data_IF_221046286842
#
_entry.id   IF_221046286842
#
_cell.length_a   1.000
_cell.length_b   1.000
_cell.length_c   1.000
_cell.angle_alpha   90.00
_cell.angle_beta   90.00
_cell.angle_gamma   90.00
#
_symmetry.space_group_name_H-M   'P 1'
#
loop_
_entity.id
_entity.type
_entity.pdbx_description
1 polymer ?
#
# COMPACT_ATOMS: atom_id res chain seq x y z
N UNK A 1 8.02 38.05 -23.11
CA UNK A 1 8.54 36.65 -23.27
C UNK A 1 7.09 35.69 -23.48
N UNK A 2 7.03 35.39 -24.35
CA UNK A 2 5.91 34.38 -24.73
C UNK A 2 5.93 32.87 -24.19
N UNK A 3 5.13 32.76 -22.98
CA UNK A 3 5.43 31.06 -22.47
C UNK A 3 4.32 30.30 -23.41
N UNK A 4 5.66 29.22 -24.09
CA UNK A 4 4.95 28.60 -24.99
C UNK A 4 4.50 27.31 -24.31
N UNK A 5 3.76 27.15 -24.24
CA UNK A 5 2.66 25.63 -23.84
C UNK A 5 3.28 24.79 -24.84
N UNK A 6 4.29 23.85 -23.89
CA UNK A 6 5.13 23.10 -25.02
C UNK A 6 4.32 21.87 -24.75
N UNK A 7 3.53 21.16 -23.83
CA UNK A 7 2.60 20.14 -23.74
C UNK A 7 1.33 19.91 -23.09
N UNK A 8 0.03 19.25 -23.26
CA UNK A 8 -0.75 19.17 -22.16
C UNK A 8 -1.15 17.90 -22.08
N UNK A 9 -1.24 17.84 -20.69
CA UNK A 9 -1.20 16.21 -20.59
C UNK A 9 -2.32 16.19 -19.55
N UNK A 10 -3.74 14.90 -19.22
CA UNK A 10 -4.31 14.96 -18.39
C UNK A 10 -4.02 14.46 -17.10
N UNK A 11 -3.83 14.61 -15.73
CA UNK A 11 -3.52 14.68 -14.85
C UNK A 11 -4.32 14.42 -13.94
N UNK A 12 -5.99 14.27 -14.38
CA UNK A 12 -6.67 13.93 -13.22
C UNK A 12 -6.94 14.30 -11.86
N UNK A 13 -7.48 13.08 -11.19
CA UNK A 13 -7.38 13.64 -9.88
C UNK A 13 -6.33 13.41 -9.09
N UNK A 14 -4.93 12.93 -9.57
CA UNK A 14 -3.61 12.50 -9.16
C UNK A 14 -2.87 13.07 -8.58
N UNK A 15 -3.19 14.78 -8.99
CA UNK A 15 -2.42 15.97 -8.07
C UNK A 15 -2.76 15.90 -6.52
N UNK A 16 -4.00 15.60 -6.58
CA UNK A 16 -5.15 16.43 -5.40
C UNK A 16 -4.46 14.85 -3.96
N UNK A 17 -4.69 13.84 -4.96
CA UNK A 17 -4.26 11.76 -4.11
C UNK A 17 -2.71 12.84 -3.76
N UNK A 18 -2.03 13.07 -4.57
CA UNK A 18 -0.09 13.33 -4.27
C UNK A 18 -0.54 14.64 -2.87
N UNK A 19 -1.14 15.24 -3.10
CA UNK A 19 -1.65 16.31 -2.13
C UNK A 19 -1.74 15.78 -0.72
N UNK A 20 -2.24 15.11 -0.88
CA UNK A 20 -2.91 14.23 0.35
C UNK A 20 -1.86 13.06 1.00
N UNK A 21 -1.42 12.47 0.24
CA UNK A 21 -0.32 11.78 0.76
C UNK A 21 0.51 11.99 1.22
N UNK A 22 1.19 13.27 0.79
CA UNK A 22 1.87 14.47 1.52
C UNK A 22 1.80 15.11 2.85
N UNK A 23 0.76 15.49 2.57
CA UNK A 23 0.36 15.92 3.88
C UNK A 23 -0.06 15.08 5.18
N UNK A 24 -0.48 14.19 4.55
CA UNK A 24 0.14 13.09 5.50
C UNK A 24 1.69 12.31 5.61
N UNK A 25 2.25 12.99 5.30
CA UNK A 25 3.82 12.52 5.30
C UNK A 25 4.00 11.01 4.83
N UNK A 26 3.34 10.77 4.08
CA UNK A 26 3.37 8.95 3.99
C UNK A 26 4.47 8.41 3.18
N UNK A 27 5.39 9.19 2.61
CA UNK A 27 7.20 9.25 2.30
C UNK A 27 7.65 8.66 3.18
N UNK A 28 7.61 10.02 4.40
CA UNK A 28 8.62 10.00 4.75
C UNK A 28 8.31 9.08 6.31
N UNK A 29 6.85 9.14 6.60
CA UNK A 29 6.58 7.83 7.60
C UNK A 29 7.27 6.49 6.93
N UNK A 30 7.34 6.09 5.84
CA UNK A 30 7.56 4.87 5.06
C UNK A 30 9.08 4.90 5.44
N UNK A 31 9.81 6.03 4.44
CA UNK A 31 11.37 6.20 4.91
C UNK A 31 11.58 5.99 6.27
N UNK A 32 11.10 6.89 7.38
CA UNK A 32 11.52 6.27 8.27
C UNK A 32 11.78 4.91 8.84
N UNK A 33 11.00 4.11 8.37
CA UNK A 33 10.76 3.03 9.00
C UNK A 33 11.45 1.86 8.03
N UNK A 34 11.93 2.30 6.99
CA UNK A 34 12.50 1.48 5.64
C UNK A 34 13.39 2.63 4.84
N UNK A 35 14.81 3.05 5.78
CA UNK A 35 15.39 3.84 5.42
C UNK A 35 16.09 3.62 3.83
N UNK A 36 16.15 4.79 2.98
CA UNK A 36 16.70 4.32 1.72
C UNK A 36 18.35 3.97 1.82
N UNK A 37 18.33 3.28 0.68
CA UNK A 37 19.95 2.80 0.49
C UNK A 37 20.35 4.11 -0.19
N UNK A 38 21.68 4.68 -0.05
CA UNK A 38 21.94 5.71 -0.71
C UNK A 38 22.09 5.46 -2.19
N UNK A 39 21.95 4.35 -2.61
CA UNK A 39 22.25 3.96 -3.80
C UNK A 39 21.08 4.03 -5.10
N UNK A 40 19.67 4.54 -4.24
CA UNK A 40 18.76 4.02 -4.81
C UNK A 40 18.34 5.76 -5.32
N UNK A 41 17.78 5.64 -6.26
CA UNK A 41 17.37 7.04 -6.46
C UNK A 41 15.43 7.03 -6.14
N UNK A 42 15.31 6.18 -6.21
CA UNK A 42 13.78 5.67 -5.46
C UNK A 42 14.03 5.31 -4.02
N UNK A 43 13.19 6.22 -3.67
CA UNK A 43 12.79 5.72 -1.68
C UNK A 43 11.71 4.79 -1.66
N UNK A 44 11.42 3.96 -0.79
CA UNK A 44 10.36 3.45 -0.53
C UNK A 44 9.57 4.14 -0.63
N UNK A 45 9.41 5.02 0.32
CA UNK A 45 8.08 5.64 0.62
C UNK A 45 7.61 6.70 -0.71
N UNK A 46 8.54 6.98 -1.65
CA UNK A 46 8.00 7.54 -2.92
C UNK A 46 7.49 6.30 -4.08
N UNK A 47 8.31 5.49 -3.75
CA UNK A 47 7.52 4.37 -4.99
C UNK A 47 6.48 3.68 -4.08
N UNK A 48 5.88 3.52 -2.77
CA UNK A 48 4.45 3.51 -2.20
C UNK A 48 3.50 4.92 -2.98
N UNK A 49 3.71 5.91 -2.48
CA UNK A 49 3.34 7.02 -3.10
C UNK A 49 3.06 6.87 -4.85
N UNK A 50 3.98 6.89 -5.55
CA UNK A 50 3.87 5.88 -7.12
C UNK A 50 2.59 4.60 -7.05
N UNK A 51 2.84 3.94 -6.33
CA UNK A 51 1.82 2.87 -6.08
C UNK A 51 0.59 3.22 -6.11
N UNK A 52 0.23 3.98 -5.17
CA UNK A 52 -0.99 4.50 -4.59
C UNK A 52 -1.15 5.50 -5.78
N UNK A 53 -0.73 5.96 -6.78
CA UNK A 53 -1.53 6.72 -7.58
C UNK A 53 -1.97 6.14 -8.83
N UNK A 54 -0.99 4.90 -9.05
CA UNK A 54 -1.36 3.87 -10.11
C UNK A 54 -2.61 2.97 -9.97
N UNK A 55 -2.56 2.65 -8.85
CA UNK A 55 -3.65 1.77 -8.45
C UNK A 55 -4.83 2.44 -8.31
N UNK A 56 -5.11 4.26 -7.72
CA UNK A 56 -6.12 5.07 -8.11
C UNK A 56 -6.44 5.16 -9.37
N UNK A 57 -5.47 5.66 -10.18
CA UNK A 57 -5.67 5.53 -11.99
C UNK A 57 -6.30 4.45 -12.36
N UNK A 58 -6.55 3.33 -11.89
CA UNK A 58 -7.15 2.62 -12.33
C UNK A 58 -6.28 1.38 -12.89
N UNK A 59 -5.02 1.53 -12.39
CA UNK A 59 -3.70 0.94 -13.24
C UNK A 59 -3.27 -0.06 -11.89
N UNK A 60 -3.37 -1.74 -12.53
CA UNK A 60 -2.59 -2.42 -11.29
C UNK A 60 -1.37 -3.08 -11.67
N UNK A 61 -0.86 -3.11 -12.96
CA UNK A 61 0.27 -3.66 -13.63
C UNK A 61 1.48 -3.16 -13.28
N UNK A 62 2.39 -3.16 -12.38
CA UNK A 62 3.83 -3.03 -11.76
C UNK A 62 4.79 -2.32 -13.13
N UNK A 63 4.81 -3.08 -14.22
CA UNK A 63 5.87 -2.85 -15.27
C UNK A 63 5.20 -1.76 -16.37
N UNK A 64 4.03 -0.82 -15.94
CA UNK A 64 3.67 -0.26 -16.32
C UNK A 64 3.44 1.13 -15.65
N UNK A 65 3.51 1.13 -14.33
CA UNK A 65 3.60 1.92 -13.29
C UNK A 65 4.07 3.37 -13.94
N UNK A 66 5.56 2.96 -14.74
CA UNK A 66 6.46 4.53 -14.72
C UNK A 66 5.93 4.84 -16.30
N UNK A 67 5.56 3.93 -17.12
CA UNK A 67 4.76 4.37 -18.36
C UNK A 67 3.47 5.29 -17.88
N UNK A 68 2.60 5.06 -17.10
CA UNK A 68 1.35 5.34 -16.79
C UNK A 68 1.21 6.98 -15.97
N UNK A 69 2.42 6.89 -15.20
CA UNK A 69 2.48 8.23 -14.59
C UNK A 69 3.03 9.31 -14.84
N UNK A 70 4.16 8.67 -16.41
CA UNK A 70 4.73 9.97 -17.06
C UNK A 70 3.52 10.28 -17.93
N UNK A 71 2.95 9.49 -18.29
CA UNK A 71 1.39 9.87 -19.38
C UNK A 71 0.53 10.73 -18.97
N UNK A 72 0.70 10.48 -17.62
CA UNK A 72 -0.20 11.35 -16.66
C UNK A 72 0.64 12.69 -16.40
N UNK A 73 1.71 12.72 -17.21
CA UNK A 73 3.09 13.82 -16.20
C UNK A 73 3.13 14.03 -14.55
N UNK A 74 2.89 13.06 -14.17
CA UNK A 74 3.25 12.57 -12.52
C UNK A 74 4.74 12.79 -11.74
N UNK A 75 5.58 12.29 -12.98
CA UNK A 75 6.90 12.01 -12.61
C UNK A 75 7.59 13.12 -11.56
N UNK A 76 7.84 14.18 -12.65
CA UNK A 76 8.25 15.14 -11.69
C UNK A 76 7.60 15.92 -10.53
N UNK A 77 5.99 15.95 -10.39
CA UNK A 77 5.41 16.11 -9.73
C UNK A 77 5.61 14.91 -8.39
N UNK A 78 6.14 14.14 -8.34
CA UNK A 78 6.79 12.87 -7.35
C UNK A 78 7.67 13.09 -6.74
N UNK A 79 8.64 13.31 -7.71
CA UNK A 79 10.14 13.57 -7.49
C UNK A 79 10.65 14.33 -8.25
N UNK A 80 11.53 15.58 -8.23
CA UNK A 80 12.37 16.18 -9.60
C UNK A 80 13.01 15.69 -10.00
N UNK A 81 12.93 15.42 -11.84
CA UNK A 81 14.35 14.40 -12.01
C UNK A 81 13.80 12.99 -11.91
N UNK A 82 12.94 12.31 -11.37
CA UNK A 82 12.47 11.11 -11.49
C UNK A 82 11.94 10.71 -13.22
N UNK A 83 12.62 9.74 -13.41
CA UNK A 83 12.66 9.25 -14.90
C UNK A 83 11.76 7.86 -14.75
N UNK A 84 10.72 7.56 -15.99
CA UNK A 84 10.58 6.75 -16.25
C UNK A 84 10.90 5.15 -15.35
N UNK A 85 11.69 4.85 -15.88
CA UNK A 85 12.99 4.01 -15.84
C UNK A 85 12.95 3.44 -14.68
N UNK A 86 13.21 4.13 -13.42
CA UNK A 86 13.71 4.21 -12.16
C UNK A 86 12.12 3.55 -11.26
N UNK A 87 10.67 3.66 -12.07
CA UNK A 87 9.59 2.91 -11.66
C UNK A 87 9.09 1.54 -12.36
N UNK A 88 10.32 0.92 -12.22
CA UNK A 88 10.10 -0.32 -13.23
C UNK A 88 9.28 -1.70 -11.99
N UNK A 89 9.08 -2.51 -12.73
CA UNK A 89 8.58 -3.93 -12.05
C UNK A 89 9.65 -4.33 -11.18
N UNK A 90 10.71 -4.50 -10.97
CA UNK A 90 11.95 -5.06 -10.37
C UNK A 90 11.75 -4.01 -9.36
N UNK A 91 12.05 -2.77 -8.94
CA UNK A 91 12.16 -1.88 -8.36
C UNK A 91 10.92 -1.77 -7.31
N UNK A 92 10.01 -1.92 -8.17
CA UNK A 92 8.34 -1.43 -7.26
C UNK A 92 8.15 -3.09 -6.25
N UNK A 93 8.34 -4.04 -7.11
CA UNK A 93 8.95 -5.31 -6.49
C UNK A 93 9.24 -5.50 -5.18
N UNK A 94 10.98 -4.87 -5.31
CA UNK A 94 11.70 -4.84 -3.95
C UNK A 94 11.25 -3.92 -2.66
N UNK A 95 10.52 -2.96 -3.06
CA UNK A 95 9.62 -1.92 -2.42
C UNK A 95 8.61 -2.89 -1.53
N UNK A 96 7.95 -3.79 -2.21
CA UNK A 96 6.83 -4.49 -1.99
C UNK A 96 7.54 -5.54 -1.02
N UNK A 97 8.18 -6.33 -1.52
CA UNK A 97 9.09 -7.05 -0.59
C UNK A 97 9.93 -6.67 0.66
N UNK A 98 10.30 -4.97 0.67
CA UNK A 98 10.59 -4.38 2.10
C UNK A 98 9.88 -4.16 2.79
N UNK A 99 8.55 -3.45 2.25
CA UNK A 99 6.95 -3.42 2.82
C UNK A 99 6.16 -4.67 3.80
N UNK A 100 6.69 -5.72 3.52
CA UNK A 100 6.12 -6.90 3.62
C UNK A 100 7.12 -7.52 4.95
N UNK A 101 8.42 -7.22 4.45
CA UNK A 101 9.33 -7.92 5.57
C UNK A 101 9.80 -6.63 7.03
N UNK A 102 9.39 -5.35 6.58
CA UNK A 102 8.30 -4.67 7.55
C UNK A 102 7.66 -4.97 8.39
N UNK A 103 7.27 -5.95 8.57
CA UNK A 103 5.46 -6.12 8.82
C UNK A 103 4.22 -5.02 8.63
N UNK A 104 3.44 -5.56 7.66
CA UNK A 104 2.27 -4.25 6.87
C UNK A 104 1.73 -3.77 8.06
N UNK A 105 1.48 -4.29 9.63
CA UNK A 105 0.58 -4.08 10.51
C UNK A 105 1.26 -2.94 11.09
N UNK A 106 2.76 -2.82 11.57
CA UNK A 106 3.47 -1.83 11.81
C UNK A 106 3.67 -0.76 10.84
N UNK A 107 3.82 -0.75 9.23
CA UNK A 107 3.39 0.69 8.67
C UNK A 107 2.40 0.91 8.49
N UNK A 108 1.19 -0.05 8.57
CA UNK A 108 -0.49 0.65 8.88
C UNK A 108 -0.45 1.04 9.55
N UNK A 109 -0.32 0.93 11.07
CA UNK A 109 -0.15 1.68 11.97
C UNK A 109 0.15 3.05 12.38
N UNK A 110 1.43 2.64 12.05
CA UNK A 110 2.43 4.47 11.96
C UNK A 110 2.04 5.34 10.64
N UNK A 111 1.28 4.98 9.62
CA UNK A 111 0.48 6.00 8.93
C UNK A 111 -1.46 6.13 9.70
N UNK A 112 -1.70 5.43 10.21
CA UNK A 112 -2.84 5.38 10.73
C UNK A 112 -2.83 6.76 12.04
N UNK A 113 -1.77 6.36 12.83
CA UNK A 113 -1.66 7.04 14.22
C UNK A 113 -1.09 8.45 13.64
N UNK A 114 -0.09 8.62 12.17
CA UNK A 114 0.31 9.94 11.62
C UNK A 114 -1.16 10.76 11.12
N UNK A 115 -2.04 9.85 10.72
CA UNK A 115 -2.98 10.60 10.00
C UNK A 115 -4.37 11.20 11.26
N UNK A 116 -4.10 10.13 12.39
CA UNK A 116 -4.95 10.40 13.82
C UNK A 116 -4.39 11.98 14.47
N UNK A 117 -3.27 12.12 14.38
CA UNK A 117 -2.11 13.71 15.07
C UNK A 117 -2.73 14.39 13.62
N UNK A 118 -2.24 14.12 12.44
CA UNK A 118 -2.72 15.41 11.57
C UNK A 118 -4.17 16.03 11.44
N UNK A 119 -4.86 15.13 11.86
CA UNK A 119 -6.67 15.39 11.55
C UNK A 119 -7.25 15.57 13.01
N UNK A 120 -6.54 15.73 14.30
CA UNK A 120 -6.98 15.42 15.66
C UNK A 120 -8.25 14.93 15.58
N UNK A 121 -8.29 13.30 14.99
CA UNK A 121 -9.11 12.33 14.71
C UNK A 121 -9.39 11.99 16.13
N UNK A 122 -10.77 12.21 17.06
CA UNK A 122 -11.17 11.51 18.05
C UNK A 122 -11.38 9.84 18.03
N UNK A 123 -10.90 9.14 18.89
CA UNK A 123 -10.73 7.69 18.41
C UNK A 123 -11.83 6.99 19.54
N UNK A 124 -13.00 7.99 19.92
CA UNK A 124 -14.02 7.02 20.84
C UNK A 124 -14.90 5.98 20.58
N UNK A 125 -15.10 5.87 19.57
CA UNK A 125 -15.70 4.72 18.23
C UNK A 125 -15.22 3.93 17.38
N UNK A 126 -15.42 2.88 16.90
CA UNK A 126 -14.11 2.30 16.43
C UNK A 126 -15.28 1.26 15.52
N UNK A 127 -15.89 1.53 14.18
CA UNK A 127 -16.21 0.31 13.57
C UNK A 127 -15.55 -0.85 13.02
N UNK A 128 -15.64 -1.53 13.30
CA UNK A 128 -14.64 -2.87 12.40
C UNK A 128 -15.87 -4.00 11.73
N UNK A 129 -15.38 -4.18 10.86
CA UNK A 129 -16.18 -5.31 9.76
C UNK A 129 -15.29 -6.31 8.50
N UNK A 130 -15.36 -7.52 8.56
CA UNK A 130 -14.45 -8.42 8.34
C UNK A 130 -15.23 -9.02 6.14
N UNK A 131 -14.53 -8.23 5.47
CA UNK A 131 -14.96 -9.49 3.93
C UNK A 131 -13.93 -10.16 3.48
N UNK A 132 -14.45 -11.23 2.91
CA UNK A 132 -13.72 -12.50 2.27
C UNK A 132 -13.24 -11.86 1.10
N UNK A 133 -12.01 -12.73 0.88
CA UNK A 133 -11.79 -12.29 -0.86
C UNK A 133 -11.14 -13.65 -1.25
N UNK A 134 -12.14 -14.19 -2.04
CA UNK A 134 -12.33 -15.64 -2.84
C UNK A 134 -11.13 -15.68 -3.73
N UNK A 135 -10.13 -16.58 -3.54
CA UNK A 135 -8.87 -16.54 -4.79
C UNK A 135 -9.67 -18.38 -5.87
N UNK A 136 -9.16 -17.97 -7.32
CA UNK A 136 -8.94 -18.66 -7.49
C UNK A 136 -7.57 -19.38 -7.62
N UNK A 137 -7.30 -20.73 -7.67
CA UNK A 137 -6.18 -21.61 -7.73
C UNK A 137 -5.81 -22.79 -6.98
N UNK A 138 -5.00 -23.40 -7.10
CA UNK A 138 -4.87 -24.77 -5.79
C UNK A 138 -4.05 -24.06 -4.52
N UNK A 139 -2.95 -23.15 -5.06
CA UNK A 139 -2.51 -22.88 -3.70
C UNK A 139 -1.88 -23.85 -2.92
N UNK A 140 -1.50 -25.09 -3.47
CA UNK A 140 -0.31 -26.25 -3.47
C UNK A 140 0.93 -25.75 -2.75
N UNK A 141 1.57 -26.12 -1.62
CA UNK A 141 3.23 -25.93 -1.83
C UNK A 141 3.43 -24.97 -0.60
N UNK A 142 2.19 -24.06 -0.21
CA UNK A 142 2.39 -22.93 0.60
C UNK A 142 3.06 -23.62 2.13
N UNK A 143 4.06 -23.29 2.85
CA UNK A 143 3.97 -23.83 3.90
C UNK A 143 3.35 -23.79 4.91
N UNK A 144 3.28 -24.83 5.90
CA UNK A 144 2.69 -25.22 6.96
C UNK A 144 2.57 -23.91 7.85
N UNK A 145 1.73 -22.91 8.33
CA UNK A 145 2.00 -22.03 9.55
C UNK A 145 1.22 -22.80 10.39
N UNK A 146 2.64 -23.11 11.80
CA UNK A 146 2.10 -23.72 12.46
C UNK A 146 1.36 -22.58 13.73
N UNK A 147 0.36 -22.40 13.50
CA UNK A 147 -0.20 -21.90 14.74
C UNK A 147 -1.69 -21.79 14.48
N UNK A 148 -2.14 -23.41 15.36
CA UNK A 148 -3.35 -23.47 15.78
C UNK A 148 -2.49 -23.26 17.29
N UNK A 149 -3.07 -21.96 18.36
CA UNK A 149 -2.87 -21.60 19.42
C UNK A 149 -3.39 -20.48 19.83
N UNK A 150 -4.62 -19.89 20.87
CA UNK A 150 -5.05 -18.80 20.98
C UNK A 150 -4.54 -18.27 22.09
N UNK A 151 -2.72 -18.56 22.91
CA UNK A 151 -1.99 -18.72 23.37
C UNK A 151 -0.54 -18.24 23.22
N UNK A 152 -0.35 -17.54 22.44
CA UNK A 152 1.23 -16.50 22.43
C UNK A 152 1.07 -15.26 23.16
N UNK A 153 1.79 -15.61 24.55
CA UNK A 153 2.23 -13.98 25.11
C UNK A 153 2.88 -13.25 23.94
N UNK A 154 2.81 -12.45 23.89
CA UNK A 154 3.45 -11.24 23.06
C UNK A 154 4.96 -10.92 23.89
N UNK A 155 5.67 -11.68 22.83
CA UNK A 155 7.17 -11.08 23.22
C UNK A 155 8.51 -11.90 22.11
N UNK A 156 8.15 -11.90 20.65
CA UNK A 156 9.12 -12.36 19.55
C UNK A 156 8.61 -11.52 18.43
N UNK A 157 9.61 -10.61 17.87
CA UNK A 157 9.22 -10.00 16.85
C UNK A 157 9.31 -11.73 15.38
N UNK A 158 8.70 -11.91 15.28
CA UNK A 158 7.92 -13.45 14.59
C UNK A 158 7.98 -12.81 13.49
N UNK A 159 8.71 -13.27 12.28
CA UNK A 159 9.05 -12.88 10.70
C UNK A 159 7.46 -12.62 10.31
N UNK A 160 7.30 -11.92 9.65
CA UNK A 160 5.60 -11.64 8.89
C UNK A 160 5.34 -12.87 8.21
N UNK A 161 4.18 -13.37 8.38
CA UNK A 161 3.58 -14.82 7.55
C UNK A 161 2.12 -14.20 6.73
N UNK A 162 2.46 -14.52 5.54
CA UNK A 162 1.76 -14.25 4.05
C UNK A 162 0.27 -14.88 5.03
N UNK A 163 -0.68 -14.36 4.79
CA UNK A 163 -1.86 -14.78 5.10
C UNK A 163 -2.12 -16.14 4.03
N UNK A 164 -2.73 -17.06 4.81
CA UNK A 164 -2.87 -18.60 3.89
C UNK A 164 -4.36 -18.84 3.37
N UNK A 165 -4.51 -18.90 2.27
CA UNK A 165 -5.31 -19.06 1.62
C UNK A 165 -6.29 -20.55 2.59
N UNK A 166 -7.54 -20.44 2.93
CA UNK A 166 -7.99 -21.93 3.14
C UNK A 166 -9.50 -21.87 2.68
N UNK A 167 -10.16 -23.01 3.10
CA UNK A 167 -11.49 -23.34 2.76
C UNK A 167 -12.41 -22.64 4.09
N UNK A 168 -13.84 -21.92 3.90
CA UNK A 168 -13.99 -21.63 4.90
C UNK A 168 -15.81 -21.59 4.29
N UNK A 169 -16.47 -20.53 5.45
CA UNK A 169 -17.95 -19.69 4.84
C UNK A 169 -17.75 -19.16 4.44
N UNK A 170 -18.61 -18.84 2.41
CA UNK A 170 -17.91 -18.22 1.91
C UNK A 170 -19.44 -17.42 1.67
N UNK A 171 -19.32 -15.89 1.66
CA UNK A 171 -20.86 -14.99 1.29
C UNK A 171 -21.36 -15.02 0.27
N UNK A 172 -20.27 -15.56 -1.13
CA UNK A 172 -20.77 -15.60 -2.18
C UNK A 172 -21.24 -16.50 -3.10
N UNK A 173 -21.32 -17.53 -1.31
CA UNK A 173 -22.03 -19.08 -2.40
C UNK A 173 -20.90 -20.31 -2.78
N UNK A 174 -19.65 -19.94 -2.91
CA UNK A 174 -18.48 -20.78 -3.29
C UNK A 174 -17.82 -20.92 -2.35
N UNK A 175 -18.12 -22.16 -1.26
CA UNK A 175 -17.63 -22.91 -0.27
C UNK A 175 -16.00 -23.91 -0.93
N UNK A 176 -16.40 -24.27 -2.29
CA UNK A 176 -15.02 -25.10 -2.94
C UNK A 176 -14.13 -23.95 -2.95
N UNK A 177 -13.69 -22.92 -2.79
CA UNK A 177 -12.97 -22.12 -3.51
C UNK A 177 -12.19 -21.56 -2.10
N UNK A 178 -11.14 -21.41 -2.26
CA UNK A 178 -10.12 -21.18 -0.91
C UNK A 178 -10.22 -19.42 -0.67
N UNK A 179 -9.70 -18.99 0.30
CA UNK A 179 -10.31 -17.67 0.32
C UNK A 179 -9.57 -16.85 1.81
N UNK A 180 -9.24 -15.48 1.92
CA UNK A 180 -8.67 -15.00 2.54
C UNK A 180 -9.76 -14.16 3.68
N UNK A 181 -9.64 -13.84 4.78
CA UNK A 181 -10.36 -12.74 5.43
C UNK A 181 -9.67 -11.28 5.77
N UNK A 182 -10.08 -10.87 5.11
CA UNK A 182 -10.07 -9.28 5.69
C UNK A 182 -10.54 -8.46 6.30
N UNK A 183 -10.16 -8.45 7.60
CA UNK A 183 -10.75 -7.42 8.87
C UNK A 183 -10.28 -5.92 8.66
N UNK A 184 -11.22 -5.39 8.56
CA UNK A 184 -10.86 -3.42 8.70
C UNK A 184 -11.57 -3.22 9.65
N UNK A 185 -10.84 -2.15 10.80
CA UNK A 185 -11.38 -1.32 11.83
C UNK A 185 -11.42 0.21 11.53
N UNK A 186 -12.33 0.95 11.62
CA UNK A 186 -12.06 2.52 10.90
C UNK A 186 -12.66 3.44 12.23
N UNK A 187 -12.12 4.46 12.42
CA UNK A 187 -12.76 5.48 13.50
C UNK A 187 -13.89 6.11 12.82
N UNK A 188 -15.14 5.96 14.05
CA UNK A 188 -16.72 6.49 13.57
C UNK A 188 -16.53 7.82 13.14
N UNK A 189 -15.75 8.95 13.48
CA UNK A 189 -15.91 10.15 13.18
C UNK A 189 -15.19 10.91 12.01
N UNK A 190 -14.20 10.00 11.60
CA UNK A 190 -13.73 9.80 10.20
C UNK A 190 -13.47 9.02 9.62
N UNK A 191 -13.57 7.78 9.65
CA UNK A 191 -13.52 6.79 8.97
C UNK A 191 -11.99 6.42 8.58
N UNK A 192 -11.15 6.49 8.94
CA UNK A 192 -9.84 6.58 9.24
C UNK A 192 -9.75 5.09 9.75
N UNK A 193 -9.01 4.27 8.76
CA UNK A 193 -8.58 2.61 9.12
C UNK A 193 -7.55 2.48 9.67
#
# INVERSE_FOLDING_TARGET
MAVGVSEIRPVAHLPLILGMLRKLEVAAVIDRLLPPHPDNVLSCGTGVEALVLAILDGHHVLYKVGQRLEARGMLSLLQPGLQRVSLNDYRLGQIRDALFAANLNKVFSALALQALAIYALPTLWIHQDTTTITLYGTYEGLPESTTSGVDAEADHEAAPVAPRPAHGYNKDGHPELKQVLLSLAVSGDGGLP
#
